data_IF_637990878839
#
_entry.id   IF_637990878839
#
_cell.length_a   1.000
_cell.length_b   1.000
_cell.length_c   1.000
_cell.angle_alpha   90.00
_cell.angle_beta   90.00
_cell.angle_gamma   90.00
#
_symmetry.space_group_name_H-M   'P 1'
#
loop_
_entity.id
_entity.type
_entity.pdbx_description
1 polymer ?
#
# COMPACT_ATOMS: atom_id res chain seq x y z
N UNK A 1 14.92 14.25 18.05
CA UNK A 1 14.55 13.07 17.96
C UNK A 1 15.23 12.40 17.01
N UNK A 2 16.48 11.52 17.57
CA UNK A 2 17.20 11.10 16.87
C UNK A 2 16.56 9.66 15.93
N UNK A 3 16.82 9.09 14.93
CA UNK A 3 16.42 8.11 13.82
C UNK A 3 17.09 7.31 14.72
N UNK A 4 16.84 6.09 15.42
CA UNK A 4 17.19 4.79 15.67
C UNK A 4 16.76 3.37 14.59
N UNK A 5 17.64 2.88 14.93
CA UNK A 5 17.11 1.14 13.95
C UNK A 5 15.77 0.85 14.31
N UNK A 6 15.56 0.22 16.10
CA UNK A 6 14.40 -0.08 16.28
C UNK A 6 13.16 1.17 15.41
N UNK A 7 12.92 2.13 15.69
CA UNK A 7 12.47 3.00 15.34
C UNK A 7 11.99 3.12 13.60
N UNK A 8 13.40 3.11 12.64
CA UNK A 8 13.01 2.89 11.54
C UNK A 8 12.54 1.33 10.99
N UNK A 9 13.06 0.78 12.11
CA UNK A 9 12.38 -0.54 11.36
C UNK A 9 10.48 -0.46 11.83
N UNK A 10 10.02 0.17 12.36
CA UNK A 10 8.78 0.00 13.38
C UNK A 10 7.77 0.95 12.21
N UNK A 11 8.71 2.15 11.81
CA UNK A 11 8.05 3.09 10.96
C UNK A 11 7.58 2.16 9.24
N UNK A 12 8.68 1.49 8.91
CA UNK A 12 8.78 1.22 8.19
C UNK A 12 7.65 -0.22 7.87
N UNK A 13 6.79 -1.13 8.95
CA UNK A 13 6.80 -1.65 9.19
C UNK A 13 5.01 -1.35 9.24
N UNK A 14 4.66 -0.39 9.83
CA UNK A 14 3.63 0.53 10.37
C UNK A 14 3.03 1.16 8.62
N UNK A 15 4.02 1.41 7.88
CA UNK A 15 3.80 2.03 6.20
C UNK A 15 3.09 0.75 5.70
N UNK A 16 4.06 -0.30 5.43
CA UNK A 16 3.70 -1.33 4.90
C UNK A 16 1.94 -1.93 5.57
N UNK A 17 2.01 -1.93 6.40
CA UNK A 17 0.11 -2.18 7.13
C UNK A 17 -0.35 -1.27 6.75
N UNK A 18 -0.17 -0.56 6.56
CA UNK A 18 -0.85 0.40 6.09
C UNK A 18 -1.57 1.03 4.45
N UNK A 19 -0.67 0.35 3.60
CA UNK A 19 -0.23 0.27 2.28
C UNK A 19 -1.09 -0.92 2.20
N UNK A 20 -0.49 -2.17 2.81
CA UNK A 20 -1.80 -2.80 2.42
C UNK A 20 -3.34 -3.11 2.78
N UNK A 21 -3.58 -2.05 3.61
CA UNK A 21 -5.10 -1.95 4.14
C UNK A 21 -5.70 -0.94 3.17
N UNK A 22 -4.46 -0.24 2.66
CA UNK A 22 -5.29 0.41 1.52
C UNK A 22 -5.55 -0.27 0.11
N UNK A 23 -4.63 -0.82 -0.11
CA UNK A 23 -4.48 -1.33 -1.37
C UNK A 23 -6.09 -2.49 -1.39
N UNK A 24 -6.06 -3.19 -0.21
CA UNK A 24 -7.36 -4.13 0.00
C UNK A 24 -8.42 -3.73 0.17
N UNK A 25 -8.67 -2.04 0.64
CA UNK A 25 -9.88 -1.09 0.39
C UNK A 25 -10.05 -0.64 -0.98
N UNK A 26 -9.01 -0.17 -1.38
CA UNK A 26 -9.61 0.26 -3.01
C UNK A 26 -9.74 -0.83 -3.79
N UNK A 27 -9.23 -2.31 -3.89
CA UNK A 27 -9.48 -3.13 -4.84
C UNK A 27 -11.35 -3.75 -4.67
N UNK A 28 -11.62 -3.70 -2.93
CA UNK A 28 -12.83 -3.77 -2.75
C UNK A 28 -13.91 -2.44 -3.27
N UNK A 29 -13.52 -1.65 -3.05
CA UNK A 29 -14.53 -0.47 -3.99
C UNK A 29 -14.13 -0.08 -4.61
N UNK A 30 -13.38 -0.47 -6.22
CA UNK A 30 -13.00 -0.49 -7.20
C UNK A 30 -14.17 -1.82 -7.79
N UNK A 31 -14.31 -2.91 -7.30
CA UNK A 31 -14.88 -3.97 -7.75
C UNK A 31 -16.54 -3.40 -7.74
N UNK A 32 -17.21 -2.72 -6.33
CA UNK A 32 -18.34 -2.30 -6.01
C UNK A 32 -18.35 -1.10 -7.42
N UNK A 33 -17.64 -0.53 -7.74
CA UNK A 33 -17.37 0.95 -8.98
C UNK A 33 -17.83 0.19 -9.80
N UNK A 34 -17.28 -1.05 -10.71
CA UNK A 34 -17.17 -1.75 -12.02
C UNK A 34 -18.87 -2.38 -11.62
N UNK A 35 -19.36 -2.85 -10.55
CA UNK A 35 -20.27 -3.59 -10.41
C UNK A 35 -21.76 -2.40 -10.95
N UNK A 36 -21.13 -0.93 -10.91
CA UNK A 36 -22.45 0.30 -10.70
C UNK A 36 -22.43 0.28 -11.94
N UNK A 37 -21.40 0.06 -12.99
CA UNK A 37 -20.68 0.54 -14.48
C UNK A 37 -20.04 1.75 -14.90
N UNK A 38 -19.39 2.26 -13.73
CA UNK A 38 -17.79 3.24 -14.22
C UNK A 38 -16.94 2.63 -14.05
N UNK A 39 -16.73 2.01 -15.07
CA UNK A 39 -15.34 1.16 -15.27
C UNK A 39 -14.08 2.27 -15.50
N UNK A 40 -14.06 2.66 -15.96
CA UNK A 40 -12.61 3.78 -16.14
C UNK A 40 -12.71 4.15 -14.92
N UNK A 41 -13.24 4.49 -13.69
CA UNK A 41 -12.93 4.92 -12.57
C UNK A 41 -12.40 4.14 -11.68
N UNK A 42 -12.98 2.75 -11.95
CA UNK A 42 -13.08 1.42 -11.09
C UNK A 42 -11.38 0.69 -11.72
N UNK A 43 -11.32 1.34 -12.80
CA UNK A 43 -9.78 0.90 -13.34
C UNK A 43 -8.60 1.84 -12.60
N UNK A 44 -9.08 3.03 -12.39
CA UNK A 44 -8.01 4.09 -11.85
C UNK A 44 -7.69 3.46 -10.62
N UNK A 45 -8.99 3.09 -9.81
CA UNK A 45 -8.61 2.93 -8.31
C UNK A 45 -7.98 1.58 -8.27
N UNK A 46 -7.93 0.14 -9.29
CA UNK A 46 -7.17 -0.96 -9.13
C UNK A 46 -6.11 -0.42 -9.20
N UNK A 47 -5.68 0.60 -10.23
CA UNK A 47 -4.38 1.25 -10.20
C UNK A 47 -3.63 1.64 -9.05
N UNK A 48 -4.26 2.64 -8.46
CA UNK A 48 -4.37 2.96 -7.11
C UNK A 48 -3.60 1.65 -6.31
N UNK A 49 -4.65 0.56 -5.90
CA UNK A 49 -4.42 -0.67 -5.25
C UNK A 49 -2.88 -1.05 -5.83
N UNK A 50 -2.98 -1.08 -6.83
CA UNK A 50 -1.27 -2.14 -7.20
C UNK A 50 -0.34 -1.29 -6.91
N UNK A 51 -0.46 0.21 -7.03
CA UNK A 51 0.87 1.18 -6.83
C UNK A 51 0.89 1.24 -5.11
N UNK A 52 -0.27 0.91 -3.90
CA UNK A 52 0.40 0.95 -2.95
C UNK A 52 1.10 -0.58 -2.80
N UNK A 53 0.42 -1.70 -3.44
CA UNK A 53 1.29 -3.45 -3.31
C UNK A 53 3.00 -2.69 -3.62
N UNK A 54 3.09 -2.54 -4.76
CA UNK A 54 4.67 -1.80 -5.18
C UNK A 54 5.65 -0.89 -4.63
N UNK A 55 4.36 0.04 -3.47
CA UNK A 55 5.22 0.86 -2.72
C UNK A 55 5.37 -0.30 -1.43
N UNK A 56 4.80 -0.88 -0.57
CA UNK A 56 4.91 -1.81 0.31
C UNK A 56 6.19 -2.94 -0.33
N UNK A 57 5.97 -3.06 -1.23
CA UNK A 57 7.39 -4.48 -1.61
C UNK A 57 8.51 -3.28 -1.64
N UNK A 58 8.48 -1.83 -2.42
CA UNK A 58 9.72 -1.21 -2.05
C UNK A 58 10.35 -1.16 -0.43
N UNK A 59 9.03 -0.84 0.51
CA UNK A 59 9.90 -0.89 1.75
C UNK A 59 9.93 -1.92 2.32
N UNK A 60 9.21 -3.18 2.32
CA UNK A 60 10.24 -4.07 2.49
C UNK A 60 11.29 -4.34 2.25
N UNK A 61 12.32 -4.10 0.83
CA UNK A 61 13.17 -4.06 0.37
C UNK A 61 14.26 -3.09 1.03
N UNK A 62 13.63 -1.96 1.60
CA UNK A 62 13.90 -1.07 2.28
C UNK A 62 14.42 -1.68 3.83
N UNK A 63 13.70 -2.37 4.78
CA UNK A 63 13.62 -2.59 5.81
C UNK A 63 14.41 -3.68 5.61
N UNK A 64 14.82 -4.65 4.88
CA UNK A 64 15.78 -5.72 4.55
C UNK A 64 16.91 -5.39 4.96
N UNK A 65 17.20 -4.00 4.59
CA UNK A 65 18.47 -2.90 4.30
C UNK A 65 19.05 -2.54 5.73
N UNK A 66 18.46 -2.36 6.53
CA UNK A 66 18.38 -1.90 8.08
C UNK A 66 19.74 -3.21 8.97
N UNK A 67 20.14 -4.14 8.07
CA UNK A 67 21.41 -5.10 9.04
C UNK A 67 21.75 -4.19 10.45
#
# INVERSE_FOLDING_TARGET
>A
MELDKPKLEHLIEHWVEHNDSHSKSFSEWAAKIEAAGYKEISEDIKMAAAKMDECSELLKKAKNKIE
#
